data_IF_518659487108
#
_entry.id   IF_518659487108
#
_cell.length_a   1.000
_cell.length_b   1.000
_cell.length_c   1.000
_cell.angle_alpha   90.00
_cell.angle_beta   90.00
_cell.angle_gamma   90.00
#
_symmetry.space_group_name_H-M   'P 1'
#
loop_
_entity.id
_entity.type
_entity.pdbx_description
1 polymer ?
#
# COMPACT_ATOMS: atom_id res chain seq x y z
N UNK A 1 14.84 -6.93 15.00
CA UNK A 1 13.33 -7.43 15.20
C UNK A 1 12.78 -6.10 14.88
N UNK A 2 11.75 -5.53 13.82
CA UNK A 2 10.91 -4.70 13.75
C UNK A 2 9.97 -4.74 13.96
N UNK A 3 9.85 -3.35 15.67
CA UNK A 3 8.39 -4.03 15.94
C UNK A 3 7.35 -3.53 15.29
N UNK A 4 7.50 -2.45 14.23
CA UNK A 4 6.30 -2.52 13.03
C UNK A 4 5.68 -3.45 12.70
N UNK A 5 6.22 -4.74 13.00
CA UNK A 5 5.78 -5.78 12.08
C UNK A 5 4.94 -6.63 13.22
N UNK A 6 5.35 -6.52 14.24
CA UNK A 6 4.36 -7.04 15.57
C UNK A 6 2.73 -6.84 15.35
N UNK A 7 2.00 -7.70 14.90
CA UNK A 7 0.39 -7.68 14.80
C UNK A 7 0.09 -7.22 15.78
N UNK A 8 -0.62 -6.26 15.84
CA UNK A 8 -1.16 -5.13 17.04
C UNK A 8 -2.57 -5.13 16.84
N UNK A 9 -3.19 -5.36 17.65
CA UNK A 9 -4.87 -4.37 17.48
C UNK A 9 -4.72 -2.95 16.84
N UNK A 10 -4.11 -1.85 17.01
CA UNK A 10 -4.06 -0.56 16.21
C UNK A 10 -3.58 -0.96 15.10
N UNK A 11 -2.47 -2.13 14.77
CA UNK A 11 -2.30 -2.16 13.22
C UNK A 11 -3.03 -2.71 12.07
N UNK A 12 -4.10 -3.53 13.10
CA UNK A 12 -4.84 -4.38 12.51
C UNK A 12 -6.43 -3.44 12.53
N UNK A 13 -6.89 -2.79 13.26
CA UNK A 13 -8.05 -1.70 12.61
C UNK A 13 -7.23 -0.94 11.93
N UNK A 14 -5.89 -0.01 11.58
CA UNK A 14 -5.62 0.73 10.86
C UNK A 14 -5.27 0.37 9.41
N UNK A 15 -4.98 -1.37 9.23
CA UNK A 15 -5.18 -1.48 8.31
C UNK A 15 -6.36 -2.09 7.09
N UNK A 16 -7.60 -2.42 8.14
CA UNK A 16 -8.75 -2.53 7.62
C UNK A 16 -9.16 -1.12 6.85
N UNK A 17 -8.85 -0.09 8.05
CA UNK A 17 -9.29 1.27 7.50
C UNK A 17 -8.74 1.90 6.24
N UNK A 18 -7.31 1.19 5.79
CA UNK A 18 -6.75 1.52 5.03
C UNK A 18 -7.69 0.47 3.97
N UNK A 19 -7.67 -0.74 3.89
CA UNK A 19 -8.19 -1.80 3.18
C UNK A 19 -9.96 -1.19 2.62
N UNK A 20 -10.69 -0.71 3.81
CA UNK A 20 -11.78 -0.20 2.84
C UNK A 20 -11.88 0.90 2.44
N UNK A 21 -11.08 1.75 2.40
CA UNK A 21 -10.10 3.14 1.64
C UNK A 21 -10.11 3.07 0.50
N UNK A 22 -9.04 1.97 0.12
CA UNK A 22 -8.81 1.66 -0.79
C UNK A 22 -9.18 0.35 -1.95
N UNK A 23 -9.52 -0.45 -1.05
CA UNK A 23 -10.15 -1.61 -2.18
C UNK A 23 -12.07 -1.23 -1.78
N UNK A 24 -11.89 -0.87 -3.28
CA UNK A 24 -14.06 -0.75 -4.05
C UNK A 24 -14.33 -2.24 -3.60
N UNK A 25 -15.53 -2.25 -2.96
CA UNK A 25 -16.42 -3.60 -3.24
C UNK A 25 -16.79 -3.72 -4.40
N UNK A 26 -16.46 -3.43 -5.59
CA UNK A 26 -16.21 -4.12 -6.42
C UNK A 26 -14.47 -3.85 -7.42
N UNK A 27 -13.66 -4.38 -8.11
CA UNK A 27 -12.72 -4.06 -8.70
C UNK A 27 -12.58 -4.81 -9.90
N UNK A 28 -13.02 -4.03 -11.05
CA UNK A 28 -12.82 -4.94 -12.28
C UNK A 28 -11.81 -5.24 -13.09
N UNK A 29 -11.61 -5.61 -14.15
CA UNK A 29 -10.46 -6.58 -14.43
C UNK A 29 -10.52 -4.98 -15.85
N UNK A 30 -11.55 -4.41 -16.05
CA UNK A 30 -11.59 -3.31 -17.01
C UNK A 30 -11.21 -1.80 -16.13
N UNK A 31 -10.95 -2.10 -14.59
CA UNK A 31 -10.49 -0.60 -14.14
C UNK A 31 -9.41 -0.67 -13.66
N UNK A 32 -8.38 -2.33 -13.94
CA UNK A 32 -7.40 -2.17 -14.06
C UNK A 32 -6.38 -1.48 -15.23
N UNK A 33 -7.23 -1.98 -16.49
CA UNK A 33 -6.64 -1.12 -17.38
C UNK A 33 -6.72 0.42 -16.96
N UNK A 34 -7.04 1.12 -16.13
CA UNK A 34 -7.23 2.47 -15.96
C UNK A 34 -5.54 2.61 -15.55
N UNK A 35 -5.15 3.59 -16.16
CA UNK A 35 -4.09 4.30 -15.07
C UNK A 35 -3.84 5.36 -13.96
N UNK A 36 -5.49 5.56 -13.61
CA UNK A 36 -5.57 6.37 -12.50
C UNK A 36 -5.70 5.06 -11.11
N UNK A 37 -6.19 4.62 -11.64
CA UNK A 37 -6.26 3.47 -10.52
C UNK A 37 -5.06 2.67 -10.30
N UNK A 38 -4.26 2.45 -11.25
CA UNK A 38 -2.87 1.96 -10.91
C UNK A 38 -1.99 2.49 -10.35
N UNK A 39 -2.04 4.01 -10.34
CA UNK A 39 -1.93 5.28 -9.49
C UNK A 39 -2.15 5.23 -7.67
N UNK A 40 -3.82 4.93 -7.53
CA UNK A 40 -4.14 4.60 -6.87
C UNK A 40 -3.71 3.62 -5.65
N UNK A 41 -3.28 2.39 -6.55
CA UNK A 41 -3.30 1.16 -5.77
C UNK A 41 -1.57 1.57 -5.73
N UNK A 42 -0.63 2.44 -6.16
CA UNK A 42 0.78 2.54 -6.06
C UNK A 42 0.61 3.24 -4.78
N UNK A 43 0.02 4.15 -4.47
CA UNK A 43 -0.40 5.01 -3.69
C UNK A 43 -0.33 4.08 -1.98
N UNK A 44 -1.84 3.52 -2.82
CA UNK A 44 -1.71 2.25 -1.73
C UNK A 44 -0.93 1.39 -0.81
N UNK A 45 -0.18 0.88 -2.00
CA UNK A 45 1.01 0.08 -1.49
C UNK A 45 1.77 0.82 -0.57
N UNK A 46 2.47 2.04 -1.05
CA UNK A 46 3.51 3.12 -0.83
C UNK A 46 3.04 3.18 1.01
N UNK A 47 1.78 3.38 1.17
CA UNK A 47 1.09 4.01 2.66
C UNK A 47 0.89 2.92 3.66
N UNK A 48 1.17 1.59 2.88
CA UNK A 48 1.14 0.00 3.62
C UNK A 48 2.27 0.22 4.14
N UNK A 49 3.35 0.17 3.22
CA UNK A 49 5.13 0.04 3.53
C UNK A 49 5.36 0.75 4.66
N UNK A 50 5.01 1.88 4.22
CA UNK A 50 5.43 3.34 5.61
C UNK A 50 4.90 3.00 6.51
N UNK A 51 3.37 2.39 6.74
CA UNK A 51 2.90 1.84 7.95
C UNK A 51 3.34 0.80 8.34
N UNK A 52 3.73 0.22 7.64
CA UNK A 52 4.59 -0.96 8.11
C UNK A 52 6.01 -1.04 8.48
N UNK A 53 6.51 0.28 8.37
CA UNK A 53 7.99 0.33 8.11
C UNK A 53 9.10 -0.17 7.98
N UNK A 54 8.45 -1.09 6.69
CA UNK A 54 9.31 -1.98 5.80
C UNK A 54 9.97 -1.64 4.82
N UNK A 55 10.07 -0.25 4.53
CA UNK A 55 10.68 0.33 3.64
C UNK A 55 10.69 0.09 2.21
N UNK A 56 11.23 0.41 1.35
CA UNK A 56 10.77 0.20 -0.21
C UNK A 56 11.41 -1.15 -0.50
N UNK A 57 9.60 -1.86 -0.31
CA UNK A 57 10.12 -3.75 -0.52
C UNK A 57 9.01 -3.58 -2.20
N UNK A 58 8.71 -2.68 -2.46
CA UNK A 58 8.36 -3.04 -4.05
C UNK A 58 9.56 -2.48 -4.52
N UNK A 59 9.09 -2.94 -6.16
CA UNK A 59 10.07 -2.47 -7.63
C UNK A 59 9.82 -1.08 -7.65
N UNK A 60 8.33 -0.50 -7.71
CA UNK A 60 7.64 0.54 -8.37
C UNK A 60 8.21 1.32 -7.15
N UNK A 61 8.85 1.37 -5.82
CA UNK A 61 9.42 2.16 -4.93
C UNK A 61 10.53 2.78 -5.28
N UNK A 62 11.27 1.51 -5.55
CA UNK A 62 13.02 1.67 -5.73
C UNK A 62 13.33 2.16 -6.90
N UNK A 63 12.36 2.21 -7.78
CA UNK A 63 12.37 3.04 -9.26
C UNK A 63 12.27 4.51 -9.01
N UNK A 64 11.80 5.17 -7.73
CA UNK A 64 11.29 6.54 -6.81
C UNK A 64 12.43 6.62 -6.30
N UNK A 65 13.17 5.86 -5.24
CA UNK A 65 14.15 6.35 -4.21
C UNK A 65 15.81 6.23 -4.86
N UNK A 66 16.08 6.02 -6.00
CA UNK A 66 17.23 5.64 -6.40
C UNK A 66 18.05 7.10 -6.92
N UNK A 67 17.02 8.29 -7.23
CA UNK A 67 17.68 9.94 -7.56
C UNK A 67 17.87 10.63 -6.49
N UNK A 68 19.04 10.77 -5.59
CA UNK A 68 19.17 11.65 -4.58
C UNK A 68 20.28 12.07 -4.57
#
# INVERSE_FOLDING_TARGET
>A
MNPAVMMNDTLFSTLNDWVDRYYRDRLTAADLADPQLLHEGREALDTLTQLLNLGSVYPFQQEGAGNG
#
